data_IF_332785768372
#
_entry.id   IF_332785768372
#
_cell.length_a   1.000
_cell.length_b   1.000
_cell.length_c   1.000
_cell.angle_alpha   90.00
_cell.angle_beta   90.00
_cell.angle_gamma   90.00
#
_symmetry.space_group_name_H-M   'P 1'
#
loop_
_entity.id
_entity.type
_entity.pdbx_description
1 polymer ?
#
# COMPACT_ATOMS: atom_id res chain seq x y z
N UNK A 1 -5.36 -15.66 4.87
CA UNK A 1 -6.11 -14.21 3.77
C UNK A 1 -5.16 -14.14 2.92
N UNK A 2 -5.96 -13.97 1.80
CA UNK A 2 -5.23 -13.67 0.40
C UNK A 2 -4.75 -12.06 0.39
N UNK A 3 -3.29 -12.30 0.30
CA UNK A 3 -2.38 -10.73 -0.19
C UNK A 3 -2.60 -10.21 -1.44
N UNK A 4 -3.50 -9.32 -1.47
CA UNK A 4 -3.52 -8.77 -3.02
C UNK A 4 -2.34 -7.44 -3.23
N UNK A 5 -1.39 -8.41 -3.37
CA UNK A 5 -0.15 -7.53 -3.48
C UNK A 5 0.55 -7.62 -4.64
N UNK A 6 0.22 -9.25 -4.84
CA UNK A 6 1.28 -10.16 -6.48
C UNK A 6 -0.04 -11.35 -6.37
N UNK A 7 -0.51 -11.12 -6.79
CA UNK A 7 -1.70 -11.77 -7.31
C UNK A 7 -1.25 -13.53 -7.22
N UNK A 8 -1.76 -14.28 -5.97
CA UNK A 8 -1.46 -15.36 -5.17
C UNK A 8 -0.56 -15.64 -4.71
N UNK A 9 -0.02 -14.60 -3.65
CA UNK A 9 1.15 -14.86 -2.77
C UNK A 9 0.51 -15.48 -1.45
N UNK A 10 0.51 -16.81 -0.62
CA UNK A 10 0.49 -16.44 0.77
C UNK A 10 0.95 -15.17 1.73
N UNK A 11 0.65 -15.27 2.72
CA UNK A 11 1.27 -14.10 3.55
C UNK A 11 2.44 -14.43 3.88
N UNK A 12 2.86 -15.80 4.08
CA UNK A 12 4.14 -15.76 4.48
C UNK A 12 5.41 -15.94 3.23
N UNK A 13 4.71 -16.23 1.87
CA UNK A 13 5.55 -15.65 0.71
C UNK A 13 5.57 -14.31 0.93
N UNK A 14 4.79 -13.28 0.60
CA UNK A 14 4.90 -12.10 0.45
C UNK A 14 5.89 -11.86 1.93
N UNK A 15 5.85 -11.98 3.02
CA UNK A 15 6.66 -11.85 4.08
C UNK A 15 7.87 -11.81 4.01
N UNK A 16 8.34 -13.28 3.26
CA UNK A 16 9.38 -13.38 2.63
C UNK A 16 10.20 -12.48 1.81
N UNK A 17 9.35 -11.85 0.61
CA UNK A 17 9.59 -11.03 -0.46
C UNK A 17 10.01 -9.83 0.34
N UNK A 18 9.28 -9.24 0.97
CA UNK A 18 9.70 -7.93 1.98
C UNK A 18 10.86 -7.67 2.72
N UNK A 19 11.00 -9.06 2.81
CA UNK A 19 12.49 -9.73 3.69
C UNK A 19 13.85 -9.49 2.76
N UNK A 20 13.73 -9.87 1.27
CA UNK A 20 14.65 -10.01 0.49
C UNK A 20 14.96 -9.02 -0.52
N UNK A 21 13.62 -8.21 -0.50
CA UNK A 21 13.53 -7.06 -1.55
C UNK A 21 12.84 -5.88 -1.29
N UNK A 22 13.46 -4.38 -1.79
CA UNK A 22 12.42 -3.55 -1.76
C UNK A 22 11.39 -3.72 -2.73
N UNK A 23 10.09 -3.25 -2.15
CA UNK A 23 9.28 -3.40 -3.03
C UNK A 23 8.55 -2.10 -3.51
N UNK A 24 7.46 -1.82 -4.34
CA UNK A 24 7.48 -0.96 -4.59
C UNK A 24 5.97 -0.30 -4.28
N UNK A 25 5.79 0.85 -3.94
CA UNK A 25 4.53 1.32 -3.26
C UNK A 25 4.30 2.79 -4.07
N UNK A 26 3.04 2.99 -3.73
CA UNK A 26 2.34 4.63 -4.16
C UNK A 26 1.29 5.03 -2.83
N UNK A 27 1.73 6.57 -2.85
CA UNK A 27 1.02 6.92 -1.93
C UNK A 27 0.22 8.12 -2.51
N UNK A 28 -1.04 8.34 -1.69
CA UNK A 28 -1.81 9.02 -2.93
C UNK A 28 -2.19 10.12 -1.50
N UNK A 29 -2.04 11.46 -2.62
CA UNK A 29 -2.22 13.12 -1.71
C UNK A 29 -3.83 12.95 -2.64
N UNK A 30 -4.68 12.68 -1.51
CA UNK A 30 -5.60 13.63 -1.42
C UNK A 30 -6.28 14.81 -0.60
N UNK A 31 -6.54 15.73 -1.52
CA UNK A 31 -6.49 17.15 -0.80
C UNK A 31 -7.56 17.93 -1.73
N UNK A 32 -8.13 18.82 -0.82
CA UNK A 32 -8.95 20.01 -1.33
C UNK A 32 -8.98 21.20 -0.50
N UNK A 33 -9.64 21.82 -0.50
CA UNK A 33 -9.73 23.45 -0.06
C UNK A 33 -9.12 23.41 1.82
N UNK A 34 -9.63 22.26 2.31
CA UNK A 34 -9.26 22.50 3.34
C UNK A 34 -8.11 21.34 4.31
N UNK A 35 -7.65 21.16 3.12
CA UNK A 35 -6.59 20.09 3.62
C UNK A 35 -6.15 19.11 2.99
N UNK A 36 -5.22 18.42 3.00
CA UNK A 36 -4.41 16.89 2.85
C UNK A 36 -5.77 15.83 3.83
N UNK A 37 -6.11 14.30 3.25
CA UNK A 37 -6.61 13.44 3.97
C UNK A 37 -5.45 12.74 4.30
N UNK A 38 -5.22 12.54 5.75
CA UNK A 38 -4.11 11.65 6.25
C UNK A 38 -5.04 10.39 7.32
N UNK A 39 -4.38 8.91 7.11
CA UNK A 39 -5.42 8.14 7.52
C UNK A 39 -4.35 7.86 9.41
N UNK A 40 -5.08 7.27 9.84
CA UNK A 40 -4.45 7.49 11.73
C UNK A 40 -3.85 5.50 11.31
N UNK A 41 -3.42 5.10 10.98
CA UNK A 41 -2.52 3.68 10.84
C UNK A 41 -3.39 2.94 12.15
N UNK A 42 -4.09 1.48 11.75
CA UNK A 42 -4.56 0.52 12.26
C UNK A 42 -3.33 -1.06 12.58
N UNK A 43 -2.48 -0.62 11.69
CA UNK A 43 -1.60 -2.32 11.41
C UNK A 43 -0.35 -1.57 11.07
N UNK A 44 0.43 -2.26 11.50
CA UNK A 44 2.33 -2.10 11.65
C UNK A 44 2.66 -2.05 9.74
N UNK A 45 3.99 -1.57 9.06
CA UNK A 45 4.69 -0.87 10.51
C UNK A 45 3.83 0.37 10.93
N UNK A 46 4.45 1.53 11.28
CA UNK A 46 3.80 2.93 12.41
C UNK A 46 2.56 2.98 12.67
N UNK A 47 2.04 1.67 13.51
CA UNK A 47 0.50 1.04 13.78
C UNK A 47 0.52 2.92 15.21
N UNK A 48 -0.81 3.76 14.37
CA UNK A 48 -0.92 4.44 15.77
C UNK A 48 -0.87 6.20 14.95
N UNK A 49 0.10 6.19 13.74
CA UNK A 49 0.67 7.18 13.30
C UNK A 49 -0.39 7.69 12.19
N UNK A 50 -0.48 9.59 11.72
CA UNK A 50 -0.73 9.45 10.75
C UNK A 50 0.09 9.80 9.61
N UNK A 51 -0.74 9.28 8.23
CA UNK A 51 -0.01 8.68 7.11
C UNK A 51 -1.02 8.92 5.92
N UNK A 52 -0.33 9.04 4.87
CA UNK A 52 -0.82 9.10 3.36
C UNK A 52 -1.49 8.02 3.18
N UNK A 53 -2.63 8.07 2.23
CA UNK A 53 -3.18 6.95 1.99
C UNK A 53 -2.27 5.93 1.24
N UNK A 54 -2.09 4.91 1.14
CA UNK A 54 -1.25 4.04 0.32
C UNK A 54 -1.26 2.67 0.20
N UNK A 55 -0.73 1.80 -0.89
CA UNK A 55 -0.71 0.46 -1.39
C UNK A 55 0.39 -0.14 -2.02
N UNK A 56 1.21 -1.02 -1.56
CA UNK A 56 1.44 -2.27 -2.90
C UNK A 56 1.10 -1.91 -4.17
N UNK A 57 2.46 -1.32 -5.16
CA UNK A 57 2.19 -2.20 -6.67
C UNK A 57 1.97 -3.67 -7.31
N UNK A 58 1.06 -3.34 -7.18
CA UNK A 58 1.14 -5.60 -7.86
C UNK A 58 1.83 -5.92 -8.86
N UNK A 59 2.77 -7.01 -8.96
CA UNK A 59 3.57 -7.67 -9.86
C UNK A 59 2.48 -7.31 -10.98
N UNK A 60 3.16 -6.89 -12.15
CA UNK A 60 2.65 -6.34 -13.98
C UNK A 60 1.58 -5.50 -13.48
N UNK A 61 1.05 -5.01 -12.37
CA UNK A 61 0.44 -3.76 -12.67
C UNK A 61 1.04 -2.31 -12.70
N UNK A 62 0.45 -1.55 -13.75
CA UNK A 62 1.04 -0.32 -14.07
C UNK A 62 0.98 0.82 -12.78
N UNK A 63 2.11 1.30 -12.39
CA UNK A 63 1.84 2.39 -11.54
C UNK A 63 0.47 3.23 -11.44
N UNK A 64 0.03 3.74 -13.08
CA UNK A 64 -1.12 4.78 -13.57
C UNK A 64 -2.37 4.33 -13.50
N UNK A 65 -2.70 2.74 -12.98
CA UNK A 65 -3.69 2.23 -12.80
C UNK A 65 -4.36 1.66 -11.08
N UNK A 66 -3.35 1.75 -10.28
CA UNK A 66 -2.90 1.63 -9.01
C UNK A 66 -3.56 2.13 -8.39
N UNK A 67 -3.96 3.62 -8.22
CA UNK A 67 -4.72 4.37 -7.65
C UNK A 67 -6.00 4.10 -7.17
N UNK A 68 -6.79 3.64 -8.11
CA UNK A 68 -7.84 2.49 -8.75
C UNK A 68 -8.28 2.05 -7.55
N UNK A 69 -7.49 0.74 -7.03
CA UNK A 69 -7.75 -0.07 -6.15
C UNK A 69 -7.35 0.28 -4.60
N UNK A 70 -6.34 1.37 -4.72
CA UNK A 70 -6.10 1.75 -3.36
C UNK A 70 -6.31 3.01 -2.42
N UNK A 71 -7.56 3.47 -3.42
CA UNK A 71 -8.50 4.68 -3.14
C UNK A 71 -9.87 3.60 -2.86
#
# INVERSE_FOLDING_TARGET
MEVKSIPNLSKIDFDGVLKMVPTTVVEVIVKNENGILLGKRNTQPFHGMWHLTGGFVHYNEKISESDLRIL
#
